data_IF_802696501493
#
_entry.id   IF_802696501493
#
_cell.length_a   1.000
_cell.length_b   1.000
_cell.length_c   1.000
_cell.angle_alpha   90.00
_cell.angle_beta   90.00
_cell.angle_gamma   90.00
#
_symmetry.space_group_name_H-M   'P 1'
#
loop_
_entity.id
_entity.type
_entity.pdbx_description
1 polymer ?
#
# COMPACT_ATOMS: atom_id res chain seq x y z
N UNK A 1 -14.21 -8.21 16.10
CA UNK A 1 -14.22 -7.26 15.31
C UNK A 1 -13.94 -6.14 15.85
N UNK A 2 -14.67 -6.02 16.90
CA UNK A 2 -14.74 -4.47 17.66
C UNK A 2 -13.25 -4.45 18.47
N UNK A 3 -13.23 -5.29 19.17
CA UNK A 3 -11.58 -5.29 19.86
C UNK A 3 -10.30 -5.13 18.77
N UNK A 4 -10.27 -5.72 17.89
CA UNK A 4 -9.50 -5.73 16.78
C UNK A 4 -9.55 -4.23 15.84
N UNK A 5 -10.56 -3.52 15.76
CA UNK A 5 -10.47 -1.98 15.05
C UNK A 5 -9.89 -1.18 16.29
N UNK A 6 -10.08 -1.44 17.90
CA UNK A 6 -9.50 -0.50 18.64
C UNK A 6 -7.72 -0.71 18.74
N UNK A 7 -7.24 -1.85 18.32
CA UNK A 7 -6.20 -1.64 18.43
C UNK A 7 -5.23 -0.68 17.34
N UNK A 8 -4.41 -0.18 17.55
CA UNK A 8 -3.51 0.56 17.02
C UNK A 8 -2.78 0.18 15.62
N UNK A 9 -3.32 0.34 14.69
CA UNK A 9 -2.41 0.10 13.22
C UNK A 9 -1.35 0.66 12.69
N UNK A 10 -0.70 0.21 11.76
CA UNK A 10 -0.12 0.61 10.99
C UNK A 10 -0.03 0.51 10.15
N UNK A 11 -0.39 1.18 8.93
CA UNK A 11 -0.47 0.75 6.97
C UNK A 11 0.60 1.43 6.10
N UNK A 12 1.35 0.87 5.67
CA UNK A 12 2.86 1.21 4.76
C UNK A 12 2.40 0.98 3.57
N UNK A 13 1.50 0.26 2.72
CA UNK A 13 0.89 0.06 1.56
C UNK A 13 -0.89 0.28 1.40
N UNK A 14 -0.79 1.49 1.04
CA UNK A 14 -2.55 1.75 0.57
C UNK A 14 -2.51 2.87 -0.35
N UNK A 15 -3.34 2.38 -2.03
CA UNK A 15 -3.25 3.27 -2.47
C UNK A 15 -4.31 4.07 -2.60
N UNK A 16 -4.37 5.47 -2.55
CA UNK A 16 -5.38 6.51 -2.53
C UNK A 16 -6.18 6.48 -3.46
N UNK A 17 -5.84 6.07 -5.02
CA UNK A 17 -6.90 6.28 -5.92
C UNK A 17 -7.23 4.94 -5.99
N UNK A 18 -6.67 3.89 -5.29
CA UNK A 18 -7.79 2.86 -5.03
C UNK A 18 -8.31 3.29 -3.96
N UNK A 19 -8.58 4.19 -2.78
CA UNK A 19 -9.12 4.01 -1.02
C UNK A 19 -10.56 5.19 -1.40
N UNK A 20 -10.85 5.09 -2.37
CA UNK A 20 -11.87 6.11 -2.24
C UNK A 20 -13.31 5.70 -1.76
N UNK A 21 -14.10 7.00 -1.21
CA UNK A 21 -16.01 6.42 -0.95
C UNK A 21 -16.34 6.41 -2.10
N UNK A 22 -16.99 5.57 -2.23
CA UNK A 22 -18.28 5.53 -3.30
C UNK A 22 -18.72 6.80 -3.55
N UNK A 23 -19.57 6.99 -2.20
CA UNK A 23 -20.39 8.43 -2.24
C UNK A 23 -19.64 9.54 -2.38
N UNK A 24 -18.24 9.96 -2.43
CA UNK A 24 -17.57 10.86 -2.67
C UNK A 24 -16.98 10.76 -4.26
N UNK A 25 -17.04 9.40 -4.60
CA UNK A 25 -16.96 9.30 -6.53
C UNK A 25 -17.71 9.76 -6.88
N UNK A 26 -19.54 9.39 -6.52
CA UNK A 26 -20.48 9.75 -7.21
C UNK A 26 -20.51 11.42 -6.90
N UNK A 27 -20.52 11.91 -5.92
CA UNK A 27 -20.44 13.66 -5.66
C UNK A 27 -19.35 14.25 -6.68
N UNK A 28 -18.37 13.78 -6.93
CA UNK A 28 -16.70 14.59 -7.82
C UNK A 28 -17.80 13.96 -9.35
N UNK A 29 -18.38 13.00 -9.43
CA UNK A 29 -19.01 12.97 -10.93
C UNK A 29 -19.37 13.68 -11.37
N UNK A 30 -20.66 14.15 -10.36
CA UNK A 30 -21.79 15.22 -10.30
C UNK A 30 -21.00 16.52 -10.86
N UNK A 31 -20.28 16.55 -9.66
CA UNK A 31 -19.81 18.20 -9.57
C UNK A 31 -18.70 18.22 -10.90
N UNK A 32 -17.90 17.38 -11.41
CA UNK A 32 -17.27 17.89 -12.45
C UNK A 32 -17.77 17.03 -13.84
N UNK A 33 -18.83 17.05 -13.74
CA UNK A 33 -19.52 16.21 -14.91
C UNK A 33 -18.88 15.15 -15.66
N UNK A 34 -18.28 14.08 -14.74
CA UNK A 34 -18.12 13.04 -15.14
C UNK A 34 -19.55 11.59 -15.08
N UNK A 35 -19.27 11.41 -16.34
CA UNK A 35 -20.59 10.35 -17.11
C UNK A 35 -20.57 9.40 -17.35
N UNK A 36 -18.69 8.59 -16.90
CA UNK A 36 -18.74 7.02 -17.10
C UNK A 36 -19.10 6.24 -16.03
N UNK A 37 -19.70 6.66 -14.52
CA UNK A 37 -19.82 5.55 -13.51
C UNK A 37 -20.94 5.00 -13.98
N UNK A 38 -20.74 3.38 -13.38
CA UNK A 38 -21.75 2.22 -14.22
C UNK A 38 -22.93 2.59 -13.58
N UNK A 39 -23.50 3.21 -12.41
CA UNK A 39 -24.21 4.06 -11.23
C UNK A 39 -23.66 4.83 -10.90
N UNK A 40 -24.81 6.14 -9.78
CA UNK A 40 -24.91 7.10 -9.28
C UNK A 40 -25.21 6.59 -8.09
N UNK A 41 -25.91 5.47 -8.06
CA UNK A 41 -26.55 4.86 -6.53
C UNK A 41 -24.66 4.79 -6.16
N UNK A 42 -24.81 5.37 -4.73
CA UNK A 42 -23.33 5.18 -3.74
C UNK A 42 -23.10 3.33 -3.19
N UNK A 43 -24.41 2.67 -3.32
CA UNK A 43 -23.93 1.17 -2.37
C UNK A 43 -24.32 0.76 -3.87
N UNK A 44 -24.78 0.91 -5.17
CA UNK A 44 -24.75 -0.08 -6.00
C UNK A 44 -23.05 0.04 -6.43
N UNK A 45 -22.86 1.29 -6.97
CA UNK A 45 -21.37 1.84 -6.84
C UNK A 45 -20.07 0.85 -6.09
N UNK A 46 -20.26 1.12 -5.01
CA UNK A 46 -19.75 0.08 -3.77
C UNK A 46 -19.51 -1.39 -4.52
N UNK A 47 -20.47 -1.82 -4.48
CA UNK A 47 -20.63 -3.16 -5.03
C UNK A 47 -20.13 -3.39 -6.07
N UNK A 48 -20.41 -2.85 -6.74
CA UNK A 48 -19.60 -2.70 -8.56
C UNK A 48 -18.18 -2.77 -8.26
N UNK A 49 -17.83 -2.07 -7.48
CA UNK A 49 -16.08 -1.52 -7.21
C UNK A 49 -15.47 -2.75 -6.57
N UNK A 50 -16.27 -3.71 -6.07
CA UNK A 50 -16.08 -4.79 -6.00
C UNK A 50 -15.30 -5.94 -6.71
N UNK A 51 -13.92 -5.95 -7.01
CA UNK A 51 -13.25 -6.26 -7.99
C UNK A 51 -12.45 -7.80 -7.38
N UNK A 52 -12.76 -8.30 -6.39
CA UNK A 52 -12.39 -9.60 -5.65
C UNK A 52 -12.48 -10.89 -6.31
N UNK A 53 -13.34 -10.80 -7.58
CA UNK A 53 -13.44 -11.77 -8.37
C UNK A 53 -12.83 -11.72 -9.96
N UNK A 54 -12.00 -10.54 -9.95
CA UNK A 54 -11.46 -10.49 -11.12
C UNK A 54 -10.67 -11.14 -11.62
N UNK A 55 -9.82 -11.96 -11.25
CA UNK A 55 -9.36 -13.58 -11.96
C UNK A 55 -8.07 -13.07 -12.39
N UNK A 56 -7.65 -11.68 -12.40
CA UNK A 56 -6.64 -11.52 -13.14
C UNK A 56 -6.11 -9.92 -12.37
N UNK A 57 -5.07 -9.34 -12.61
CA UNK A 57 -4.60 -7.92 -12.07
C UNK A 57 -5.12 -6.98 -13.53
N UNK A 58 -5.13 -7.39 -14.41
CA UNK A 58 -5.32 -6.26 -15.71
C UNK A 58 -6.97 -5.98 -15.58
N UNK A 59 -7.86 -7.26 -15.09
CA UNK A 59 -9.06 -6.75 -14.85
C UNK A 59 -9.50 -5.72 -13.34
N UNK A 60 -8.74 -6.10 -12.59
CA UNK A 60 -9.04 -5.33 -11.34
C UNK A 60 -8.30 -4.09 -11.09
N UNK A 61 -7.44 -3.74 -12.34
CA UNK A 61 -6.52 -2.36 -12.92
C UNK A 61 -7.79 -1.33 -13.82
N UNK A 62 -9.02 -1.99 -13.95
CA UNK A 62 -10.02 -1.18 -15.13
C UNK A 62 -11.02 -0.52 -14.41
N UNK A 63 -10.82 -0.63 -12.86
CA UNK A 63 -11.50 -0.38 -12.01
C UNK A 63 -11.36 1.52 -11.57
N UNK A 64 -9.58 1.32 -11.43
CA UNK A 64 -9.43 2.64 -11.44
C UNK A 64 -9.17 3.58 -12.31
N UNK A 65 -10.01 3.14 -13.45
CA UNK A 65 -10.54 4.18 -15.00
C UNK A 65 -11.91 5.07 -14.37
N UNK A 66 -12.28 4.57 -13.20
CA UNK A 66 -13.20 5.71 -12.53
C UNK A 66 -12.72 6.71 -11.77
N UNK A 67 -11.90 5.93 -10.50
CA UNK A 67 -11.53 7.01 -9.85
C UNK A 67 -10.45 7.94 -9.93
N UNK A 68 -9.31 7.12 -11.03
CA UNK A 68 -8.92 8.41 -11.67
C UNK A 68 -9.73 9.81 -12.44
N UNK A 69 -10.82 9.34 -12.87
CA UNK A 69 -11.80 9.86 -13.81
C UNK A 69 -12.61 11.53 -12.92
N UNK A 70 -12.51 11.35 -11.41
CA UNK A 70 -12.77 11.73 -10.65
C UNK A 70 -12.45 12.60 -10.05
N UNK A 71 -10.65 12.48 -9.85
CA UNK A 71 -9.61 13.07 -9.25
C UNK A 71 -8.65 13.75 -10.68
N UNK A 72 -9.12 14.96 -11.04
CA UNK A 72 -8.37 15.32 -12.24
C UNK A 72 -8.29 16.78 -11.90
N UNK A 73 -8.91 17.74 -10.68
CA UNK A 73 -9.09 18.59 -9.82
C UNK A 73 -8.09 18.62 -8.58
N UNK A 74 -7.62 19.78 -8.11
CA UNK A 74 -6.98 20.02 -6.57
C UNK A 74 -7.81 19.21 -6.25
N UNK A 75 -9.03 20.30 -5.52
CA UNK A 75 -10.07 20.31 -4.48
C UNK A 75 -10.26 18.45 -4.64
N UNK A 76 -10.50 17.89 -5.64
CA UNK A 76 -10.60 16.75 -5.61
C UNK A 76 -9.81 15.51 -5.30
N UNK A 77 -8.49 15.86 -5.33
CA UNK A 77 -7.63 15.41 -4.59
C UNK A 77 -7.01 15.65 -3.15
N UNK A 78 -7.08 16.84 -2.56
CA UNK A 78 -7.10 17.14 -1.36
C UNK A 78 -8.39 16.36 -0.94
N UNK A 79 -9.54 16.34 -1.26
CA UNK A 79 -10.42 15.77 -0.77
C UNK A 79 -10.23 14.32 -0.14
N UNK A 80 -10.21 14.12 -1.20
CA UNK A 80 -10.30 12.64 -1.31
C UNK A 80 -9.15 11.99 -0.17
N UNK A 81 -7.44 12.40 -0.11
CA UNK A 81 -6.67 12.62 0.56
C UNK A 81 -7.52 12.84 2.28
N UNK A 82 -7.79 14.00 2.26
CA UNK A 82 -8.46 14.46 3.50
C UNK A 82 -9.03 12.88 4.08
N UNK A 83 -10.24 12.35 3.15
CA UNK A 83 -11.16 11.46 3.70
C UNK A 83 -10.36 10.03 4.31
N UNK A 84 -9.07 10.13 3.48
CA UNK A 84 -8.55 8.73 3.71
C UNK A 84 -7.90 8.64 4.82
N UNK A 85 -7.51 9.78 5.45
CA UNK A 85 -7.30 9.76 6.46
C UNK A 85 -8.16 9.61 7.27
N UNK A 86 -9.19 10.47 7.44
CA UNK A 86 -10.12 10.11 8.39
C UNK A 86 -10.95 8.46 8.85
N UNK A 87 -10.65 7.96 7.52
CA UNK A 87 -11.11 6.37 7.43
C UNK A 87 -10.09 5.76 8.05
N UNK A 88 -8.81 5.52 7.85
CA UNK A 88 -7.19 5.03 8.56
C UNK A 88 -8.06 5.51 10.01
N UNK A 89 -8.10 6.69 10.52
CA UNK A 89 -8.69 7.31 11.83
C UNK A 89 -9.75 6.19 12.39
N UNK A 90 -10.77 6.25 11.93
CA UNK A 90 -12.06 6.01 12.29
C UNK A 90 -11.55 4.22 12.04
N UNK A 91 -11.02 3.66 11.68
CA UNK A 91 -10.16 2.05 11.79
C UNK A 91 -9.17 1.75 12.61
N UNK A 92 -8.88 2.99 13.64
CA UNK A 92 -7.44 2.87 14.69
C UNK A 92 -6.41 2.34 13.98
N UNK A 93 -6.26 3.08 12.43
CA UNK A 93 -4.54 3.26 12.08
C UNK A 93 -4.12 4.73 12.58
N UNK A 94 -3.33 4.06 13.25
CA UNK A 94 -2.14 5.62 14.25
C UNK A 94 -0.76 6.18 13.05
N UNK A 95 -0.43 5.46 11.99
CA UNK A 95 0.31 5.53 11.00
C UNK A 95 0.41 5.31 9.76
N UNK A 96 -0.21 5.60 8.77
CA UNK A 96 -0.07 5.95 7.58
C UNK A 96 0.78 6.38 6.11
N UNK A 97 1.43 5.38 5.44
CA UNK A 97 1.90 5.62 3.80
C UNK A 97 0.78 5.38 2.97
N UNK A 98 0.66 7.07 2.38
CA UNK A 98 -0.48 6.74 1.41
C UNK A 98 0.38 6.76 0.04
N UNK A 99 0.11 5.91 -1.11
CA UNK A 99 0.38 6.03 -2.37
C UNK A 99 -0.48 6.51 -3.74
N UNK A 100 0.20 7.18 -4.19
CA UNK A 100 -0.28 7.49 -5.04
C UNK A 100 -0.06 7.66 -6.87
N UNK A 101 -0.61 7.55 -8.03
CA UNK A 101 0.16 7.72 -9.23
C UNK A 101 0.08 9.58 -9.87
N UNK A 102 0.61 10.79 -9.56
CA UNK A 102 0.69 11.93 -9.99
C UNK A 102 0.32 12.11 -11.60
N UNK A 103 0.82 11.23 -12.28
CA UNK A 103 0.65 11.40 -13.51
C UNK A 103 -0.67 10.72 -14.03
N UNK A 104 -1.32 9.96 -12.92
CA UNK A 104 -2.73 9.71 -13.61
C UNK A 104 -3.68 10.98 -13.60
N UNK A 105 -3.29 11.72 -12.78
CA UNK A 105 -4.20 12.90 -12.30
C UNK A 105 -4.01 14.35 -13.16
N UNK A 106 -3.67 14.01 -14.58
CA UNK A 106 -2.77 15.42 -15.41
C UNK A 106 -3.79 15.27 -16.46
N UNK A 107 -4.53 14.75 -16.61
CA UNK A 107 -5.43 14.53 -18.11
C UNK A 107 -6.50 16.15 -18.25
N UNK A 108 -6.66 16.48 -17.15
CA UNK A 108 -7.68 18.12 -16.90
C UNK A 108 -6.52 19.21 -16.89
N UNK A 109 -5.18 19.17 -17.04
CA UNK A 109 -4.16 20.14 -17.04
C UNK A 109 -3.32 20.32 -15.99
N UNK A 110 -3.72 19.45 -14.71
CA UNK A 110 -2.42 19.52 -13.53
C UNK A 110 -1.30 18.99 -14.19
N UNK A 111 -0.26 19.79 -13.53
CA UNK A 111 0.99 19.29 -13.40
C UNK A 111 1.00 18.08 -12.21
N UNK A 112 2.22 17.32 -12.09
CA UNK A 112 2.91 16.44 -11.28
C UNK A 112 2.99 16.61 -9.76
N UNK A 113 3.85 18.51 -9.79
CA UNK A 113 3.87 19.15 -9.02
C UNK A 113 2.51 19.55 -8.46
N UNK A 114 1.45 19.79 -8.85
CA UNK A 114 0.09 20.49 -8.40
C UNK A 114 -0.60 19.37 -7.86
N UNK A 115 -0.45 17.68 -8.59
CA UNK A 115 -1.27 16.90 -7.71
C UNK A 115 -0.31 16.44 -7.01
N UNK A 116 1.13 15.94 -6.32
CA UNK A 116 0.94 16.19 -5.45
C UNK A 116 0.67 16.79 -4.72
N UNK A 117 1.02 18.42 -4.32
CA UNK A 117 0.43 19.46 -3.74
C UNK A 117 -0.64 19.04 -3.17
N UNK A 118 -1.98 19.15 -3.76
CA UNK A 118 -3.00 19.23 -3.88
C UNK A 118 -3.03 17.45 -2.46
N UNK A 119 -2.71 16.37 -3.10
CA UNK A 119 -2.47 15.43 -1.99
C UNK A 119 -1.31 15.81 -0.61
N UNK A 120 -0.82 16.26 -0.46
CA UNK A 120 -0.27 16.73 0.72
C UNK A 120 -0.98 17.66 1.63
N UNK A 121 -1.65 18.56 0.63
CA UNK A 121 -2.53 19.39 1.48
C UNK A 121 -3.35 18.66 1.97
N UNK A 122 -4.16 17.68 1.61
CA UNK A 122 -5.18 17.26 1.64
C UNK A 122 -4.94 16.37 3.44
N UNK A 123 -3.68 15.25 3.19
CA UNK A 123 -3.35 14.56 3.97
C UNK A 123 -2.71 15.62 5.88
N UNK A 124 -2.50 16.68 5.46
CA UNK A 124 -1.96 17.53 6.24
C UNK A 124 -3.16 18.26 6.70
N UNK A 125 -4.91 18.45 5.64
CA UNK A 125 -5.66 18.99 6.58
C UNK A 125 -6.34 17.59 7.52
N UNK A 126 -6.44 16.61 7.26
CA UNK A 126 -6.83 15.02 7.35
C UNK A 126 -6.05 15.14 9.18
N UNK A 127 -4.28 14.89 9.36
CA UNK A 127 -3.62 15.03 10.16
C UNK A 127 -4.13 15.91 11.14
N UNK A 128 -4.46 17.22 10.74
CA UNK A 128 -5.04 18.10 12.06
C UNK A 128 -6.15 18.05 12.62
N UNK A 129 -7.13 17.04 12.21
CA UNK A 129 -8.11 16.40 13.07
C UNK A 129 -7.97 15.28 12.75
N UNK A 130 -6.95 14.34 13.22
CA UNK A 130 -7.07 13.13 14.16
C UNK A 130 -5.60 13.00 14.77
N UNK A 131 -5.43 11.99 15.22
CA UNK A 131 -4.26 11.68 15.71
C UNK A 131 -3.35 10.51 14.64
N UNK A 132 -3.84 10.75 13.66
CA UNK A 132 -3.03 10.08 12.55
C UNK A 132 -1.70 10.47 12.19
N UNK A 133 -0.75 10.22 12.14
CA UNK A 133 0.82 10.63 11.17
C UNK A 133 0.76 9.59 10.06
N UNK A 134 0.80 10.74 9.60
CA UNK A 134 0.63 10.57 7.57
C UNK A 134 2.07 11.11 7.11
N UNK A 135 2.16 10.28 5.87
CA UNK A 135 3.12 10.66 4.73
C UNK A 135 2.53 10.26 3.46
N UNK A 136 3.30 10.79 2.72
CA UNK A 136 2.88 10.52 1.14
C UNK A 136 3.73 9.80 0.35
N UNK A 137 4.11 8.59 -0.58
CA UNK A 137 4.67 8.07 -1.38
C UNK A 137 4.05 8.66 -3.21
N UNK A 138 4.93 9.01 -3.63
CA UNK A 138 4.56 8.60 -5.37
C UNK A 138 4.66 7.78 -6.17
N UNK A 139 4.00 7.04 -6.53
CA UNK A 139 4.09 5.71 -7.41
C UNK A 139 4.71 6.31 -9.00
N UNK A 140 5.47 5.94 -10.08
CA UNK A 140 5.68 5.73 -10.90
C UNK A 140 4.68 4.34 -11.73
N UNK A 141 4.05 4.23 -12.83
CA UNK A 141 3.78 3.36 -13.41
C UNK A 141 4.83 2.86 -14.35
N UNK A 142 4.94 1.69 -14.36
CA UNK A 142 5.89 0.84 -14.80
C UNK A 142 6.18 0.45 -16.01
N UNK A 143 4.50 0.51 -16.86
CA UNK A 143 4.37 0.20 -18.45
C UNK A 143 4.54 1.64 -18.99
N UNK A 144 4.74 2.95 -18.52
CA UNK A 144 4.97 4.44 -18.94
C UNK A 144 6.32 4.65 -19.07
N UNK A 145 6.67 5.65 -19.67
CA UNK A 145 8.11 6.02 -19.82
C UNK A 145 8.54 6.81 -19.19
N UNK A 146 7.49 7.54 -18.13
CA UNK A 146 7.42 8.69 -17.80
C UNK A 146 8.28 8.84 -16.55
N UNK A 147 8.62 7.39 -15.28
CA UNK A 147 9.13 7.33 -14.15
C UNK A 147 10.26 8.68 -13.69
N UNK A 148 10.88 8.73 -14.52
CA UNK A 148 11.94 9.78 -14.03
C UNK A 148 11.19 11.16 -14.15
N UNK A 149 10.43 11.72 -15.02
CA UNK A 149 9.90 12.88 -14.64
C UNK A 149 8.91 13.04 -13.10
N UNK A 150 8.33 11.53 -12.97
CA UNK A 150 7.76 11.33 -11.77
C UNK A 150 8.95 11.48 -10.48
N UNK A 151 9.81 11.18 -10.49
CA UNK A 151 10.72 10.73 -9.46
C UNK A 151 11.57 12.56 -9.26
N UNK A 152 11.49 13.16 -10.63
CA UNK A 152 12.59 14.70 -10.76
C UNK A 152 11.10 15.45 -9.66
N UNK A 153 9.72 15.00 -10.15
CA UNK A 153 8.66 16.10 -9.44
C UNK A 153 8.60 15.73 -7.81
N UNK A 154 8.92 14.70 -7.33
CA UNK A 154 8.89 13.96 -6.37
C UNK A 154 9.88 15.21 -5.16
N UNK A 155 10.78 14.72 -6.00
CA UNK A 155 12.12 15.53 -5.18
C UNK A 155 12.25 16.77 -5.06
N UNK A 156 11.17 17.71 -5.24
CA UNK A 156 10.88 18.87 -4.73
C UNK A 156 9.94 18.95 -3.59
N UNK A 157 9.90 17.86 -3.14
CA UNK A 157 8.82 17.87 -1.89
C UNK A 157 9.80 16.78 -0.79
N UNK A 158 10.29 16.37 -1.11
CA UNK A 158 11.47 16.19 0.47
C UNK A 158 11.28 17.19 1.56
N UNK A 159 11.22 16.82 2.38
CA UNK A 159 10.87 17.29 3.74
C UNK A 159 9.40 18.23 3.91
N UNK A 160 8.02 17.96 3.30
CA UNK A 160 6.80 18.57 2.91
C UNK A 160 5.73 17.69 3.09
N UNK A 161 6.24 16.19 3.11
CA UNK A 161 5.32 15.31 3.75
C UNK A 161 5.59 14.29 2.49
N UNK A 162 6.14 14.26 1.56
CA UNK A 162 6.66 13.38 0.93
C UNK A 162 7.57 12.61 1.30
N UNK A 163 7.67 11.25 1.50
CA UNK A 163 8.52 10.52 1.79
C UNK A 163 8.80 9.11 1.71
N UNK A 164 8.61 8.83 0.03
CA UNK A 164 8.66 7.73 -0.44
C UNK A 164 8.63 8.13 -2.20
N UNK A 165 9.06 7.11 -3.00
CA UNK A 165 8.99 6.24 -4.03
C UNK A 165 8.53 5.19 -4.28
N UNK A 166 7.65 4.94 -5.02
CA UNK A 166 7.29 3.69 -5.38
C UNK A 166 6.97 3.09 -7.13
N UNK A 167 6.98 2.06 -7.45
CA UNK A 167 7.04 1.76 -8.92
C UNK A 167 6.40 0.43 -8.73
N UNK A 168 4.71 0.83 -9.13
CA UNK A 168 3.50 -0.01 -9.28
C UNK A 168 3.36 -0.55 -10.43
N UNK A 169 1.89 -0.44 -11.31
CA UNK A 169 1.30 -1.14 -12.31
C UNK A 169 2.00 -2.67 -13.06
N UNK A 170 1.78 -3.49 -13.83
CA UNK A 170 1.65 -4.34 -14.04
C UNK A 170 3.20 -5.26 -14.38
N UNK A 171 3.39 -6.06 -13.12
CA UNK A 171 4.77 -6.44 -12.75
C UNK A 171 5.39 -7.62 -14.18
N UNK A 172 4.75 -8.25 -14.81
CA UNK A 172 5.43 -9.20 -15.86
C UNK A 172 5.12 -8.18 -17.07
N UNK A 173 6.73 -8.24 -17.12
CA UNK A 173 7.22 -7.86 -18.64
C UNK A 173 7.60 -6.19 -18.52
N UNK A 174 7.89 -5.76 -17.23
CA UNK A 174 8.15 -4.35 -17.08
C UNK A 174 9.07 -4.51 -15.51
N UNK A 175 9.90 -4.66 -16.36
CA UNK A 175 10.65 -5.33 -15.01
C UNK A 175 11.45 -3.39 -14.23
N UNK A 176 11.92 -3.71 -12.78
CA UNK A 176 12.27 -2.41 -11.93
C UNK A 176 13.19 -1.82 -12.79
N UNK A 177 14.38 -2.17 -13.19
CA UNK A 177 15.50 -2.11 -13.58
C UNK A 177 15.26 -1.46 -14.73
N UNK A 178 14.10 -0.95 -15.73
CA UNK A 178 14.06 -0.44 -16.67
C UNK A 178 13.79 1.15 -15.87
N UNK A 179 13.97 1.17 -14.70
CA UNK A 179 13.26 2.63 -14.17
C UNK A 179 14.63 2.73 -13.01
N UNK A 180 16.10 2.58 -13.33
CA UNK A 180 16.95 2.68 -12.53
C UNK A 180 17.40 4.21 -12.32
N UNK A 181 17.11 5.31 -13.58
CA UNK A 181 16.84 6.60 -13.56
C UNK A 181 16.10 7.14 -12.34
N UNK A 182 14.98 6.99 -12.42
CA UNK A 182 14.15 6.97 -11.53
C UNK A 182 14.53 7.05 -10.22
N UNK A 183 14.62 5.36 -9.76
CA UNK A 183 14.78 5.25 -8.62
C UNK A 183 16.15 5.81 -7.82
N UNK A 184 17.69 5.84 -8.87
CA UNK A 184 18.70 6.82 -8.73
C UNK A 184 18.36 8.43 -8.18
N UNK A 185 17.36 8.88 -9.07
CA UNK A 185 16.91 10.50 -8.73
C UNK A 185 16.35 10.54 -7.15
N UNK A 186 15.23 9.68 -7.25
CA UNK A 186 14.36 9.56 -5.89
C UNK A 186 15.64 9.17 -4.05
N UNK A 187 16.16 7.97 -4.53
CA UNK A 187 17.30 7.86 -3.49
C UNK A 187 18.08 9.19 -3.65
N UNK A 188 18.78 9.47 -4.21
CA UNK A 188 19.93 10.94 -4.25
C UNK A 188 19.10 12.11 -3.59
N UNK A 189 17.40 12.05 -3.98
CA UNK A 189 16.59 13.67 -3.02
C UNK A 189 16.59 12.76 -1.94
N UNK A 190 16.38 11.75 -1.15
CA UNK A 190 16.77 11.27 0.05
C UNK A 190 15.42 10.84 0.32
N UNK A 191 14.42 10.18 -0.80
CA UNK A 191 13.13 10.01 -0.29
C UNK A 191 13.47 8.09 -0.55
N UNK A 192 13.01 7.27 0.95
CA UNK A 192 12.55 6.37 0.72
C UNK A 192 11.97 5.31 -0.46
N UNK A 193 12.49 4.26 -0.70
CA UNK A 193 12.20 3.22 -1.87
C UNK A 193 11.61 2.20 -1.34
N UNK A 194 10.48 2.10 -2.37
CA UNK A 194 9.45 0.87 -2.12
C UNK A 194 9.41 0.48 -3.52
N UNK A 195 9.00 -1.03 -3.99
CA UNK A 195 8.90 -1.22 -5.14
C UNK A 195 8.29 -2.72 -5.22
N UNK A 196 7.07 -2.66 -5.81
CA UNK A 196 6.36 -3.59 -6.41
C UNK A 196 7.03 -4.76 -6.70
N UNK A 197 6.89 -5.66 -6.17
CA UNK A 197 7.88 -6.72 -6.49
C UNK A 197 7.30 -8.42 -6.04
N UNK A 198 7.22 -9.58 -6.72
CA UNK A 198 6.75 -10.92 -6.38
C UNK A 198 5.86 -10.76 -6.26
N UNK A 199 5.09 -10.64 -6.97
CA UNK A 199 3.52 -10.12 -7.28
C UNK A 199 2.91 -10.79 -8.71
N UNK A 200 3.20 -9.75 -9.26
CA UNK A 200 2.49 -10.41 -10.96
C UNK A 200 3.74 -11.38 -11.34
N UNK A 201 5.06 -10.92 -10.78
CA UNK A 201 5.85 -11.79 -11.52
C UNK A 201 7.07 -12.65 -10.42
N UNK A 202 7.58 -13.73 -10.63
CA UNK A 202 8.52 -14.29 -9.64
C UNK A 202 9.49 -13.73 -8.93
N UNK A 203 10.41 -14.49 -8.34
CA UNK A 203 11.67 -13.87 -7.17
C UNK A 203 12.62 -13.19 -8.25
N UNK A 204 13.00 -13.49 -9.47
CA UNK A 204 13.92 -12.51 -10.22
C UNK A 204 13.61 -10.90 -10.02
N UNK A 205 12.26 -10.48 -10.03
CA UNK A 205 11.62 -9.45 -9.53
C UNK A 205 11.75 -8.82 -8.14
N UNK A 206 11.73 -9.33 -7.50
CA UNK A 206 12.27 -8.99 -6.26
C UNK A 206 13.66 -8.41 -6.09
N UNK A 207 14.96 -9.76 -6.36
CA UNK A 207 15.93 -9.79 -6.56
C UNK A 207 16.69 -8.72 -7.39
N UNK A 208 16.09 -7.78 -8.77
CA UNK A 208 15.65 -6.82 -9.40
C UNK A 208 15.79 -5.52 -8.78
N UNK A 209 14.30 -5.57 -8.02
CA UNK A 209 13.77 -4.36 -7.45
C UNK A 209 15.36 -4.05 -5.74
N UNK A 210 15.82 -5.11 -5.03
CA UNK A 210 16.58 -4.93 -4.20
C UNK A 210 18.04 -4.73 -4.42
N UNK A 211 18.38 -5.44 -5.50
CA UNK A 211 19.80 -5.56 -5.90
C UNK A 211 20.52 -4.28 -7.13
N UNK A 212 19.19 -3.35 -7.70
CA UNK A 212 19.74 -2.69 -9.04
C UNK A 212 19.15 -1.63 -8.64
N UNK A 213 17.75 -1.92 -8.24
CA UNK A 213 16.93 0.13 -8.02
C UNK A 213 17.63 0.06 -6.43
N UNK A 214 17.79 -1.09 -5.79
CA UNK A 214 18.09 -0.91 -4.39
C UNK A 214 16.88 0.18 -3.24
N UNK A 215 15.52 -1.08 -3.64
CA UNK A 215 14.47 -1.05 -2.97
C UNK A 215 14.92 -1.44 -1.31
N UNK A 216 14.62 -0.64 -0.81
CA UNK A 216 14.32 -0.63 0.98
C UNK A 216 12.89 -1.41 1.71
N UNK A 217 12.19 -1.50 0.87
CA UNK A 217 11.12 -2.53 0.88
C UNK A 217 10.39 -2.59 -0.44
N UNK A 218 9.29 -3.83 -0.07
CA UNK A 218 9.09 -4.56 -1.77
C UNK A 218 7.70 -4.57 -1.02
N UNK A 219 6.78 -3.82 -2.17
CA UNK A 219 5.06 -4.44 -2.79
C UNK A 219 4.76 -5.60 -2.66
N UNK A 220 4.05 -6.09 -1.85
CA UNK A 220 3.82 -7.20 -1.89
C UNK A 220 5.00 -8.50 -1.17
N UNK A 221 5.80 -8.50 -2.53
CA UNK A 221 6.69 -9.56 -2.23
C UNK A 221 6.64 -11.38 -1.68
N UNK A 222 5.37 -11.37 -2.09
CA UNK A 222 4.72 -13.39 -1.26
C UNK A 222 5.08 -14.11 -1.96
N UNK A 223 5.82 -13.72 -3.23
CA UNK A 223 6.22 -14.70 -4.30
C UNK A 223 7.79 -15.27 -4.15
N UNK A 224 8.14 -14.60 -2.82
CA UNK A 224 9.31 -15.11 -2.19
C UNK A 224 9.36 -16.40 -1.45
N UNK A 225 8.40 -17.22 -1.45
CA UNK A 225 7.78 -18.42 -1.08
C UNK A 225 8.26 -18.80 -1.98
N UNK A 226 8.30 -18.91 -3.19
CA UNK A 226 9.03 -19.84 -4.12
C UNK A 226 10.45 -20.35 -3.27
N UNK A 227 11.05 -18.97 -3.36
CA UNK A 227 12.22 -19.36 -2.94
C UNK A 227 12.74 -20.43 -1.86
N UNK A 228 11.86 -20.63 -1.21
CA UNK A 228 11.50 -21.60 0.27
C UNK A 228 11.11 -23.13 0.05
N UNK A 229 11.55 -24.00 0.73
CA UNK A 229 10.76 -25.29 0.90
C UNK A 229 10.16 -25.50 2.30
N UNK A 230 9.14 -26.20 1.89
CA UNK A 230 7.79 -25.46 2.82
C UNK A 230 7.22 -27.56 2.85
N UNK A 231 7.16 -27.38 4.14
CA UNK A 231 6.89 -28.78 4.82
C UNK A 231 5.38 -29.04 4.37
N UNK A 232 4.78 -30.54 4.86
CA UNK A 232 3.10 -30.93 4.56
C UNK A 232 3.02 -30.27 6.05
N UNK A 233 3.15 -29.79 6.81
CA UNK A 233 2.43 -28.52 7.57
C UNK A 233 2.54 -27.50 7.53
N UNK A 234 2.99 -26.64 6.40
CA UNK A 234 3.20 -25.52 6.16
C UNK A 234 4.28 -24.57 6.60
N UNK A 235 4.81 -24.91 6.98
CA UNK A 235 5.96 -24.85 8.13
C UNK A 235 7.75 -24.80 6.71
N UNK A 236 7.90 -23.14 6.77
CA UNK A 236 9.16 -23.10 6.16
C UNK A 236 10.40 -24.10 6.35
N UNK A 237 11.18 -24.45 5.90
CA UNK A 237 12.06 -25.72 6.36
C UNK A 237 13.49 -25.21 5.80
N UNK A 238 13.39 -24.86 4.27
CA UNK A 238 15.01 -24.04 3.82
C UNK A 238 14.45 -23.51 3.13
N UNK A 239 15.34 -22.34 3.14
CA UNK A 239 15.53 -20.95 2.16
C UNK A 239 16.62 -21.20 1.04
N UNK A 240 16.52 -20.47 0.17
CA UNK A 240 17.21 -20.23 -0.99
C UNK A 240 18.03 -18.90 -0.41
N UNK A 241 19.09 -18.32 -1.71
CA UNK A 241 19.97 -17.25 -1.31
C UNK A 241 19.02 -16.05 -1.30
N UNK A 242 18.47 -15.86 -2.05
CA UNK A 242 17.71 -14.84 -2.58
C UNK A 242 16.15 -14.71 -0.60
N UNK A 243 15.78 -15.42 -0.48
CA UNK A 243 15.08 -15.51 0.55
C UNK A 243 15.55 -15.67 1.83
N UNK A 244 17.22 -16.01 2.17
CA UNK A 244 17.94 -16.30 2.93
C UNK A 244 18.47 -14.39 3.35
N UNK A 245 18.70 -13.83 2.32
CA UNK A 245 18.89 -12.53 2.49
C UNK A 245 17.82 -11.69 2.35
N UNK A 246 16.47 -11.76 1.87
CA UNK A 246 15.45 -11.03 2.64
C UNK A 246 15.05 -11.21 3.80
N UNK A 247 14.94 -12.12 4.36
CA UNK A 247 14.81 -12.58 6.20
C UNK A 247 16.10 -11.69 6.83
N UNK A 248 17.30 -11.93 6.32
CA UNK A 248 18.37 -11.94 7.02
C UNK A 248 19.00 -10.79 7.64
N UNK A 249 18.58 -9.92 6.39
CA UNK A 249 18.51 -8.10 6.11
C UNK A 249 17.69 -7.85 6.79
N UNK A 250 16.48 -8.35 7.15
CA UNK A 250 14.72 -7.81 7.58
C UNK A 250 14.32 -6.95 6.56
N UNK A 251 14.53 -7.17 5.21
CA UNK A 251 13.88 -6.72 4.11
C UNK A 251 12.16 -6.69 4.46
N UNK A 252 11.28 -5.25 4.46
CA UNK A 252 10.11 -5.18 4.85
C UNK A 252 9.68 -5.82 3.70
N UNK A 253 8.66 -6.77 3.80
CA UNK A 253 7.27 -7.39 2.81
C UNK A 253 6.10 -6.69 3.15
N UNK A 254 5.65 -6.03 2.33
CA UNK A 254 4.30 -4.55 2.49
C UNK A 254 3.25 -5.89 1.73
N UNK A 255 2.42 -6.70 2.83
CA UNK A 255 1.52 -8.05 2.70
C UNK A 255 0.10 -7.52 2.35
N UNK A 256 -0.33 -7.57 1.30
CA UNK A 256 -2.07 -7.16 1.35
C UNK A 256 -2.66 -8.32 0.81
N UNK A 257 -2.91 -9.39 1.88
CA UNK A 257 -3.37 -10.25 1.43
C UNK A 257 -4.93 -10.38 0.72
N UNK A 258 -5.75 -9.83 1.27
CA UNK A 258 -6.94 -9.96 0.29
C UNK A 258 -6.67 -9.59 -1.11
N UNK A 259 -5.92 -8.15 -1.20
CA UNK A 259 -5.74 -8.29 -2.70
C UNK A 259 -4.89 -9.23 -3.46
N UNK A 260 -3.80 -10.08 -2.67
CA UNK A 260 -3.12 -10.64 -2.88
C UNK A 260 -4.26 -12.07 -3.82
N UNK A 261 -5.25 -12.40 -3.33
CA UNK A 261 -6.27 -12.87 -3.43
C UNK A 261 -7.05 -12.55 -4.41
N UNK A 262 -7.69 -11.26 -4.45
CA UNK A 262 -8.46 -10.96 -5.63
C UNK A 262 -7.84 -10.47 -6.99
N UNK A 263 -6.26 -10.46 -7.04
CA UNK A 263 -5.27 -10.56 -8.00
C UNK A 263 -5.53 -12.10 -8.53
N UNK A 264 -5.92 -12.89 -7.97
CA UNK A 264 -6.12 -14.32 -8.47
C UNK A 264 -4.59 -14.75 -8.13
N UNK A 265 -3.83 -14.25 -7.11
CA UNK A 265 -2.39 -15.00 -7.12
C UNK A 265 -2.14 -15.90 -6.23
N UNK A 266 -3.17 -16.04 -4.86
CA UNK A 266 -3.47 -17.17 -4.08
C UNK A 266 -5.36 -17.60 -3.92
N UNK A 267 -5.28 -19.03 -4.17
CA UNK A 267 -6.43 -19.14 -4.20
C UNK A 267 -7.57 -18.93 -3.34
N UNK A 268 -7.08 -19.07 -1.69
CA UNK A 268 -7.81 -18.56 -0.84
C UNK A 268 -6.86 -18.05 0.61
N UNK A 269 -7.10 -17.04 1.62
CA UNK A 269 -6.93 -16.93 2.66
C UNK A 269 -5.42 -17.96 3.13
N UNK A 270 -6.05 -19.38 3.30
CA UNK A 270 -5.52 -20.81 4.06
C UNK A 270 -4.73 -20.73 3.54
N UNK A 271 -4.18 -20.97 2.09
CA UNK A 271 -3.28 -21.18 1.46
C UNK A 271 -2.17 -20.11 0.95
N UNK A 272 -2.26 -18.60 1.65
CA UNK A 272 -1.62 -17.68 1.43
C UNK A 272 -0.48 -17.44 2.06
N UNK A 273 0.58 -17.54 1.89
CA UNK A 273 2.35 -17.74 2.12
C UNK A 273 2.36 -16.60 3.49
N UNK A 274 1.99 -15.78 3.60
CA UNK A 274 2.07 -14.56 4.67
C UNK A 274 2.25 -15.03 6.21
N UNK A 275 1.38 -16.20 6.27
CA UNK A 275 1.28 -16.48 8.23
C UNK A 275 2.97 -17.61 8.13
N UNK A 276 3.26 -18.62 7.01
CA UNK A 276 4.70 -19.11 6.83
C UNK A 276 5.22 -18.34 6.66
N UNK A 277 5.54 -16.98 6.17
CA UNK A 277 7.08 -16.04 6.24
C UNK A 277 7.27 -15.53 7.71
N UNK A 278 6.35 -15.25 7.98
CA UNK A 278 5.78 -14.56 9.40
C UNK A 278 6.39 -15.40 10.01
N UNK A 279 5.60 -16.46 10.32
CA UNK A 279 6.69 -17.41 11.29
C UNK A 279 7.85 -18.23 11.12
N UNK A 280 8.62 -18.45 10.06
CA UNK A 280 9.77 -18.54 9.45
C UNK A 280 10.93 -16.84 9.46
N UNK A 281 10.33 -15.89 10.11
CA UNK A 281 11.40 -15.02 10.67
C UNK A 281 11.03 -13.85 9.68
N UNK A 282 10.82 -13.75 8.37
CA UNK A 282 10.42 -12.78 7.80
C UNK A 282 9.88 -11.11 8.43
N UNK A 283 10.26 -10.07 7.56
CA UNK A 283 9.96 -9.15 8.36
C UNK A 283 8.49 -8.63 7.32
N UNK A 284 7.28 -9.14 7.73
CA UNK A 284 6.11 -9.25 7.03
C UNK A 284 5.52 -7.65 7.95
N UNK A 285 4.60 -6.91 7.07
CA UNK A 285 3.81 -5.79 7.40
C UNK A 285 2.26 -6.33 7.02
N UNK A 286 1.49 -5.87 7.29
CA UNK A 286 -0.13 -6.03 6.88
C UNK A 286 -0.67 -4.70 6.44
N UNK A 287 -1.09 -4.70 5.03
CA UNK A 287 -1.93 -4.01 4.76
C UNK A 287 -2.89 -3.99 4.17
N UNK A 288 -3.42 -2.78 3.50
CA UNK A 288 -4.97 -2.81 2.78
C UNK A 288 -4.77 -2.84 1.17
N UNK A 289 -3.74 -2.16 0.72
CA UNK A 289 -3.31 -2.00 -1.02
C UNK A 289 -4.76 -1.01 -1.56
N UNK A 290 -5.63 -1.58 -1.59
CA UNK A 290 -6.85 -0.84 -2.70
C UNK A 290 -7.88 -1.08 -1.91
N UNK A 291 -8.65 -0.60 -0.93
CA UNK A 291 -9.71 -0.51 0.05
C UNK A 291 -10.96 -0.48 -0.43
N UNK A 292 -11.30 0.48 -1.76
CA UNK A 292 -12.36 0.24 -2.47
C UNK A 292 -12.53 -0.83 -3.09
N UNK A 293 -11.35 -0.92 -4.11
CA UNK A 293 -11.31 -2.07 -5.15
C UNK A 293 -12.21 -3.93 -4.18
N UNK A 294 -10.96 -3.64 -3.12
CA UNK A 294 -11.46 -5.16 -2.39
C UNK A 294 -12.52 -4.94 -1.25
N UNK A 295 -13.07 -4.05 -0.98
CA UNK A 295 -14.11 -3.57 0.02
C UNK A 295 -13.65 -4.17 1.24
N UNK A 296 -12.25 -3.60 1.56
CA UNK A 296 -11.96 -3.93 3.29
C UNK A 296 -11.17 -2.91 3.85
N UNK A 297 -11.39 -2.47 4.86
CA UNK A 297 -10.40 -2.14 5.83
C UNK A 297 -9.24 -2.32 6.35
N UNK A 298 -8.67 -1.50 7.10
CA UNK A 298 -7.14 -2.86 7.73
C UNK A 298 -7.60 -3.65 9.30
N UNK A 299 -8.78 -3.44 9.65
CA UNK A 299 -9.38 -4.38 11.19
C UNK A 299 -9.82 -5.57 10.37
N UNK A 300 -10.22 -5.38 8.73
CA UNK A 300 -10.65 -6.60 8.17
C UNK A 300 -9.64 -7.69 7.39
N UNK A 301 -8.56 -6.87 7.04
CA UNK A 301 -7.17 -7.52 6.92
C UNK A 301 -6.73 -8.33 8.31
N UNK A 302 -6.80 -7.69 9.37
CA UNK A 302 -6.29 -8.39 10.51
C UNK A 302 -7.43 -9.42 11.37
N UNK A 303 -8.64 -9.11 10.90
CA UNK A 303 -9.72 -10.32 10.91
C UNK A 303 -9.32 -11.70 10.14
N UNK A 304 -9.17 -11.43 8.84
CA UNK A 304 -8.90 -12.37 7.95
C UNK A 304 -7.61 -13.08 8.19
N UNK A 305 -6.16 -12.27 8.79
CA UNK A 305 -5.51 -13.51 9.51
C UNK A 305 -5.68 -14.02 10.64
N UNK A 306 -6.35 -13.57 11.64
CA UNK A 306 -6.89 -14.36 12.87
C UNK A 306 -7.90 -15.24 12.34
N UNK A 307 -8.96 -15.04 11.88
CA UNK A 307 -9.70 -16.69 11.35
C UNK A 307 -9.04 -17.37 10.07
N UNK A 308 -7.76 -16.91 9.63
CA UNK A 308 -7.47 -18.16 8.24
C UNK A 308 -5.68 -18.24 8.84
N UNK A 309 -5.21 -17.95 9.04
CA UNK A 309 -3.90 -17.69 9.28
C UNK A 309 -3.43 -18.75 10.89
N UNK A 310 -4.41 -17.83 12.01
CA UNK A 310 -4.18 -18.41 13.05
C UNK A 310 -3.34 -17.62 14.04
N UNK A 311 -3.12 -16.36 13.43
CA UNK A 311 -2.42 -14.79 14.47
C UNK A 311 -2.96 -14.75 15.29
N UNK A 312 -2.38 -14.46 16.40
CA UNK A 312 -2.64 -13.78 17.66
C UNK A 312 -2.52 -12.07 17.99
N UNK A 313 -3.48 -11.51 19.13
CA UNK A 313 -3.00 -10.26 19.26
C UNK A 313 -1.47 -10.16 19.34
N UNK A 314 -0.16 -11.40 19.82
CA UNK A 314 1.12 -11.02 19.74
C UNK A 314 1.33 -10.93 18.41
N UNK A 315 0.97 -11.82 17.78
CA UNK A 315 1.45 -11.99 16.15
C UNK A 315 0.91 -10.14 15.36
N UNK A 316 -0.19 -9.70 15.83
CA UNK A 316 -0.56 -8.36 15.16
C UNK A 316 0.36 -7.50 15.38
N UNK A 317 0.82 -7.73 16.69
CA UNK A 317 1.81 -6.51 17.59
C UNK A 317 2.94 -6.57 17.17
N UNK A 318 3.54 -7.91 16.35
CA UNK A 318 4.70 -7.86 15.79
C UNK A 318 4.95 -7.20 14.69
N UNK A 319 3.92 -7.42 13.69
CA UNK A 319 3.79 -6.93 12.62
C UNK A 319 3.50 -5.60 12.42
N UNK A 320 2.72 -5.22 13.31
CA UNK A 320 2.50 -3.49 13.30
C UNK A 320 3.90 -3.10 13.90
N UNK A 321 5.00 -3.47 14.55
CA UNK A 321 6.21 -2.66 14.94
C UNK A 321 6.67 -2.53 14.08
N UNK A 322 6.99 -4.31 13.29
CA UNK A 322 7.63 -3.86 11.97
C UNK A 322 7.58 -2.79 10.87
N UNK A 323 5.95 -2.86 10.94
CA UNK A 323 5.49 -1.50 9.85
C UNK A 323 6.27 -0.63 10.54
N UNK A 324 6.17 -0.12 11.98
CA UNK A 324 6.53 1.41 12.64
C UNK A 324 7.70 1.43 12.68
N UNK A 325 8.80 0.42 12.52
CA UNK A 325 10.05 0.61 12.83
C UNK A 325 10.69 0.32 10.98
N UNK A 326 9.97 0.49 10.01
CA UNK A 326 10.04 0.04 8.83
C UNK A 326 9.71 1.29 7.47
N UNK A 327 9.04 1.96 8.32
CA UNK A 327 7.82 3.80 7.84
C UNK A 327 9.01 4.48 7.23
N UNK A 328 8.75 5.15 6.44
CA UNK A 328 9.67 6.51 5.74
C UNK A 328 9.82 7.19 6.26
N UNK A 329 8.30 7.53 7.55
CA UNK A 329 8.28 9.28 7.96
C UNK A 329 9.23 9.05 9.49
N UNK A 330 9.10 10.07 10.20
CA UNK A 330 9.97 10.52 10.74
C UNK A 330 9.88 10.12 11.94
N UNK A 331 11.40 9.28 12.57
CA UNK A 331 11.49 8.71 13.36
C UNK A 331 11.19 8.47 14.64
N UNK A 332 11.62 9.61 14.80
CA UNK A 332 10.90 9.78 16.51
C UNK A 332 9.42 10.19 16.81
N UNK A 333 8.78 10.52 15.56
CA UNK A 333 7.47 10.74 15.80
C UNK A 333 7.19 8.82 16.20
N UNK A 334 7.48 8.30 14.53
CA UNK A 334 7.14 6.51 14.89
C UNK A 334 7.57 5.85 15.89
N UNK A 335 9.27 6.24 16.95
CA UNK A 335 9.32 5.34 17.95
C UNK A 335 8.45 6.05 19.12
N UNK A 336 7.71 7.34 18.99
CA UNK A 336 6.86 7.53 20.09
C UNK A 336 5.41 6.61 19.74
N UNK A 337 4.81 6.99 18.66
CA UNK A 337 3.56 6.08 18.25
C UNK A 337 3.99 4.75 18.76
N UNK A 338 4.60 4.27 18.35
CA UNK A 338 5.53 2.51 18.87
C UNK A 338 5.62 2.46 19.98
N UNK A 339 6.31 3.68 20.53
CA UNK A 339 6.45 2.99 22.70
C UNK A 339 5.04 3.70 23.43
N UNK A 340 4.50 4.55 22.95
CA UNK A 340 3.71 5.34 23.86
C UNK A 340 2.17 5.08 23.62
N UNK A 341 1.81 4.46 21.81
CA UNK A 341 0.44 4.31 21.79
C UNK A 341 0.58 2.87 21.36
N UNK A 342 1.02 2.42 20.47
CA UNK A 342 1.12 1.18 20.41
C UNK A 342 1.51 -0.38 21.61
N UNK A 343 2.70 -0.49 21.94
CA UNK A 343 3.12 -1.13 22.77
C UNK A 343 1.88 -0.89 23.81
N UNK A 344 1.20 0.60 24.68
CA UNK A 344 0.36 0.06 25.93
C UNK A 344 -0.90 -0.67 25.32
N UNK A 345 -1.03 -0.32 24.40
CA UNK A 345 -2.53 -0.77 23.53
C UNK A 345 -2.85 -2.48 23.53
N UNK A 346 -1.50 -2.84 23.01
CA UNK A 346 -1.42 -4.16 23.14
C UNK A 346 -1.27 -4.83 24.13
N UNK A 347 -0.55 -4.14 25.29
CA UNK A 347 -0.55 -4.93 26.42
C UNK A 347 -1.41 -5.17 27.20
N UNK A 348 -2.54 -4.18 27.10
CA UNK A 348 -3.70 -4.10 27.88
C UNK A 348 -4.94 -5.47 26.88
N UNK A 349 -4.31 -5.92 25.78
CA UNK A 349 -5.16 -6.66 25.16
C UNK A 349 -4.87 -8.25 24.52
N UNK A 350 -3.48 -8.37 25.51
CA UNK A 350 -3.08 -9.63 25.82
C UNK A 350 -3.33 -10.53 27.15
#
# INVERSE_FOLDING_TARGET
MESLRTLPKAVLHDHLDGGLRPETIVELADEYGYQGLPTHDADELRRWFLQGDSGSLEAYLQAFDHTVSVMQTREALERVAYEAILDHAADGVVYAELRFGPSLHTRRGLSRHEAIEAVLAGVSRGMAQTDVAAGVIVSALRQEEDSLAVAEAAADFVGAGLIGFDLAGPERGFPPDAHLAACTVARRAGLGLTIHAGEGDGPHSIWRALSLCAAQRIGHGVRIVEECIVDSQGSITKLAPLAARVRDHRVPLEVSMTSNLHTGLWPDAEHHPIGALYRAGFAVTINTDNRLMSGITMTDEFSSLVDSQGFTTTDLLACTMVALDSGFGDYDQRRRIRDEVVRPAYADAI
#
